data_IF_666371046015
#
_entry.id   IF_666371046015
#
_cell.length_a   1.000
_cell.length_b   1.000
_cell.length_c   1.000
_cell.angle_alpha   90.00
_cell.angle_beta   90.00
_cell.angle_gamma   90.00
#
_symmetry.space_group_name_H-M   'P 1'
#
loop_
_entity.id
_entity.type
_entity.pdbx_description
1 polymer ?
#
# COMPACT_ATOMS: atom_id res chain seq x y z
N UNK A 1 18.16 -15.44 -25.76
CA UNK A 1 17.35 -15.86 -24.24
C UNK A 1 18.44 -15.47 -23.07
N UNK A 2 17.88 -14.67 -22.27
CA UNK A 2 18.20 -14.11 -21.23
C UNK A 2 17.87 -14.95 -19.87
N UNK A 3 18.92 -15.64 -19.10
CA UNK A 3 19.14 -16.00 -18.02
C UNK A 3 18.34 -15.82 -16.95
N UNK A 4 17.10 -16.56 -16.89
CA UNK A 4 16.32 -15.92 -15.61
C UNK A 4 17.56 -16.24 -14.04
N UNK A 5 17.11 -15.50 -13.10
CA UNK A 5 17.97 -15.43 -11.68
C UNK A 5 17.01 -16.89 -11.01
N UNK A 6 17.78 -17.53 -10.86
CA UNK A 6 17.60 -18.54 -10.16
C UNK A 6 17.78 -18.31 -8.34
N UNK A 7 16.49 -18.62 -7.90
CA UNK A 7 16.56 -17.91 -6.37
C UNK A 7 17.83 -16.91 -5.49
N UNK A 8 17.23 -15.92 -5.60
CA UNK A 8 17.22 -14.72 -4.83
C UNK A 8 17.01 -15.58 -3.53
N UNK A 9 17.54 -16.12 -2.17
CA UNK A 9 16.52 -16.02 -0.88
C UNK A 9 16.66 -14.38 -0.49
N UNK A 10 15.97 -14.06 -0.52
CA UNK A 10 14.75 -12.39 -0.69
C UNK A 10 15.28 -12.54 0.66
N UNK A 11 16.25 -12.19 1.95
CA UNK A 11 15.56 -11.92 2.37
C UNK A 11 14.48 -10.74 2.85
N UNK A 12 13.49 -11.61 3.85
CA UNK A 12 12.31 -10.43 3.90
C UNK A 12 12.77 -8.95 4.28
N UNK A 13 12.16 -8.59 3.45
CA UNK A 13 12.26 -7.01 2.81
C UNK A 13 12.29 -5.92 4.33
N UNK A 14 12.58 -4.80 5.13
CA UNK A 14 12.37 -4.04 6.28
C UNK A 14 10.97 -3.60 6.18
N UNK A 15 9.90 -3.78 7.14
CA UNK A 15 8.81 -3.43 7.15
C UNK A 15 9.14 -2.17 8.03
N UNK A 16 9.45 -1.06 7.63
CA UNK A 16 9.24 0.25 8.28
C UNK A 16 7.74 0.47 8.68
N UNK A 17 7.20 0.24 7.93
CA UNK A 17 5.39 1.00 8.41
C UNK A 17 4.52 0.06 8.72
N UNK A 18 5.67 -1.48 9.39
CA UNK A 18 5.02 -1.99 10.35
C UNK A 18 4.73 -1.35 11.87
N UNK A 19 3.63 -1.24 12.24
CA UNK A 19 3.32 -0.82 13.78
C UNK A 19 3.38 -1.72 14.80
N UNK A 20 4.09 -1.73 15.71
CA UNK A 20 4.47 -3.09 17.16
C UNK A 20 3.90 -4.54 16.20
N UNK A 21 2.40 -5.21 17.26
CA UNK A 21 2.27 -5.72 17.22
C UNK A 21 0.74 -6.06 15.67
N UNK A 22 0.40 -5.16 15.24
CA UNK A 22 -0.64 -4.98 13.89
C UNK A 22 -0.02 -5.58 12.98
N UNK A 23 -1.01 -5.83 12.32
CA UNK A 23 -0.27 -7.04 10.96
C UNK A 23 0.29 -5.26 9.62
N UNK A 24 1.05 -6.08 8.69
CA UNK A 24 1.90 -4.86 8.19
C UNK A 24 0.65 -4.45 7.46
N UNK A 25 0.76 -2.88 6.83
CA UNK A 25 -0.38 -2.33 6.36
C UNK A 25 -0.34 -2.91 4.60
N UNK A 26 0.22 -3.62 4.36
CA UNK A 26 0.02 -4.34 2.85
C UNK A 26 -0.74 -5.91 3.36
N UNK A 27 -0.78 -6.53 4.39
CA UNK A 27 -1.44 -7.66 4.74
C UNK A 27 -3.07 -7.34 4.94
N UNK A 28 -3.36 -5.58 5.75
CA UNK A 28 -4.87 -4.98 6.09
C UNK A 28 -5.34 -5.52 4.54
N UNK A 29 -6.54 -6.53 4.06
CA UNK A 29 -7.29 -6.42 2.97
C UNK A 29 -8.12 -5.46 2.81
N UNK A 30 -8.71 -5.00 4.10
CA UNK A 30 -10.00 -4.93 4.56
C UNK A 30 -9.78 -3.24 5.20
N UNK A 31 -10.55 -2.07 4.88
CA UNK A 31 -10.61 -0.63 5.11
C UNK A 31 -11.53 -0.24 5.40
N UNK A 32 -11.99 0.24 7.00
CA UNK A 32 -13.10 0.14 7.32
C UNK A 32 -13.25 2.04 7.46
N UNK A 33 -14.24 2.52 7.40
CA UNK A 33 -14.65 4.20 7.69
C UNK A 33 -14.11 5.30 6.60
N UNK A 34 -13.36 4.71 5.80
CA UNK A 34 -12.73 5.18 4.59
C UNK A 34 -13.52 5.64 3.05
N UNK A 35 -14.69 5.16 2.95
CA UNK A 35 -15.34 4.91 1.86
C UNK A 35 -15.00 5.71 1.02
N UNK A 36 -15.15 7.37 1.38
CA UNK A 36 -15.01 8.33 0.59
C UNK A 36 -13.56 8.77 0.01
N UNK A 37 -12.65 8.36 0.86
CA UNK A 37 -11.46 8.47 0.29
C UNK A 37 -10.73 7.10 -0.45
N UNK A 38 -11.68 6.46 -0.29
CA UNK A 38 -10.82 4.79 -0.88
C UNK A 38 -11.68 5.27 -2.59
N UNK A 39 -12.88 5.94 -3.01
CA UNK A 39 -13.90 6.43 -3.62
C UNK A 39 -13.36 7.44 -4.53
N UNK A 40 -12.33 8.08 -4.14
CA UNK A 40 -11.31 9.78 -4.35
C UNK A 40 -10.11 9.28 -5.17
N UNK A 41 -9.40 8.12 -4.50
CA UNK A 41 -8.56 7.41 -5.04
C UNK A 41 -8.60 6.62 -5.91
N UNK A 42 -10.06 5.55 -6.17
CA UNK A 42 -10.41 4.38 -7.21
C UNK A 42 -10.99 5.46 -8.20
N UNK A 43 -11.37 6.39 -7.73
CA UNK A 43 -11.66 7.15 -8.97
C UNK A 43 -10.28 7.44 -9.98
N UNK A 44 -9.35 8.46 -9.39
CA UNK A 44 -8.21 9.17 -9.74
C UNK A 44 -7.32 7.63 -10.57
N UNK A 45 -7.40 6.60 -10.14
CA UNK A 45 -6.18 5.83 -10.58
C UNK A 45 -7.49 5.09 -12.14
N UNK A 46 -8.73 4.75 -11.81
CA UNK A 46 -9.39 4.18 -13.43
C UNK A 46 -9.44 5.38 -14.43
N UNK A 47 -9.15 6.47 -14.11
CA UNK A 47 -9.69 7.45 -15.00
C UNK A 47 -7.96 7.75 -15.55
N UNK A 48 -7.36 7.78 -15.23
CA UNK A 48 -5.57 7.95 -15.28
C UNK A 48 -5.11 8.93 -15.45
N UNK A 49 -6.08 9.67 -14.30
CA UNK A 49 -5.23 10.86 -13.72
C UNK A 49 -4.96 10.99 -12.48
N UNK A 50 -3.59 10.27 -11.89
CA UNK A 50 -3.07 9.65 -10.88
C UNK A 50 -2.31 10.98 -9.96
N UNK A 51 -3.00 12.00 -9.23
CA UNK A 51 -2.19 13.04 -8.61
C UNK A 51 -0.41 12.39 -8.25
N UNK A 52 0.23 13.31 -8.47
CA UNK A 52 1.30 12.83 -7.80
C UNK A 52 1.70 12.85 -6.45
N UNK A 53 0.95 13.32 -5.37
CA UNK A 53 0.93 13.34 -4.19
C UNK A 53 -0.46 13.52 -3.55
N UNK A 54 -0.08 12.44 -2.11
CA UNK A 54 -1.29 12.66 -1.13
C UNK A 54 -1.24 12.60 -0.24
N UNK A 55 -2.35 13.46 0.63
CA UNK A 55 -1.69 13.97 1.88
C UNK A 55 -3.35 13.32 3.12
N UNK A 56 -2.73 12.51 3.93
CA UNK A 56 -3.56 11.28 4.41
C UNK A 56 -3.67 12.27 5.86
N UNK A 57 -4.82 12.45 6.89
CA UNK A 57 -4.63 13.44 7.73
C UNK A 57 -5.82 13.17 8.83
N UNK A 58 -5.63 13.30 9.67
CA UNK A 58 -7.01 12.38 10.82
C UNK A 58 -6.10 12.31 12.11
N UNK A 59 -7.07 12.15 13.13
CA UNK A 59 -6.68 11.55 14.37
C UNK A 59 -5.63 10.19 14.46
N UNK A 60 -4.98 9.91 15.19
CA UNK A 60 -4.31 8.44 15.14
C UNK A 60 -4.82 7.20 15.01
N UNK A 61 -5.23 6.89 14.45
CA UNK A 61 -5.99 5.44 14.34
C UNK A 61 -6.31 5.04 12.90
#
# INVERSE_FOLDING_TARGET
MARAPLGADIEALPEADRLDDFPHPRETRALYGQDAAQNVFAEALAGGRMHHAWLLAGPAG
#
